data_IF_845706288415
#
_entry.id   IF_845706288415
#
_cell.length_a   1.000
_cell.length_b   1.000
_cell.length_c   1.000
_cell.angle_alpha   90.00
_cell.angle_beta   90.00
_cell.angle_gamma   90.00
#
_symmetry.space_group_name_H-M   'P 1'
#
loop_
_entity.id
_entity.type
_entity.pdbx_description
1 polymer ?
#
# COMPACT_ATOMS: atom_id res chain seq x y z
N UNK A 1 11.72 -18.11 6.57
CA UNK A 1 13.38 -17.77 6.38
C UNK A 1 13.45 -16.12 6.16
N UNK A 2 14.65 -16.02 6.58
CA UNK A 2 14.86 -14.53 6.56
C UNK A 2 15.45 -13.98 5.58
N UNK A 3 15.19 -13.33 4.33
CA UNK A 3 15.16 -12.62 3.20
C UNK A 3 16.42 -11.77 3.59
N UNK A 4 17.75 -11.98 3.19
CA UNK A 4 19.13 -11.76 3.09
C UNK A 4 18.93 -10.07 2.14
N UNK A 5 18.08 -9.91 1.42
CA UNK A 5 17.96 -8.62 0.53
C UNK A 5 17.51 -7.49 1.11
N UNK A 6 16.59 -7.65 2.05
CA UNK A 6 15.69 -7.10 3.10
C UNK A 6 16.53 -6.82 4.22
N UNK A 7 16.94 -7.91 5.08
CA UNK A 7 17.37 -7.98 6.16
C UNK A 7 19.52 -8.09 6.37
N UNK A 8 19.83 -7.40 5.18
CA UNK A 8 21.10 -6.96 4.61
C UNK A 8 21.16 -5.63 4.30
N UNK A 9 19.78 -4.92 4.49
CA UNK A 9 19.29 -3.57 3.81
C UNK A 9 20.14 -3.15 1.97
N UNK A 10 20.27 -4.59 1.47
CA UNK A 10 20.23 -4.35 -0.22
C UNK A 10 19.10 -3.54 -0.73
N UNK A 11 17.95 -3.70 -0.36
CA UNK A 11 16.81 -2.75 -0.93
C UNK A 11 16.94 -1.69 -0.98
N UNK A 12 17.82 -1.05 0.17
CA UNK A 12 18.03 0.63 0.31
C UNK A 12 19.08 0.97 -0.94
N UNK A 13 20.24 -0.03 -1.56
CA UNK A 13 20.05 0.57 -2.61
C UNK A 13 19.60 0.51 -3.84
N UNK A 14 18.40 -0.63 -3.96
CA UNK A 14 17.41 -0.17 -5.36
C UNK A 14 16.79 1.08 -4.80
N UNK A 15 16.02 1.52 -3.78
CA UNK A 15 15.55 2.23 -3.31
C UNK A 15 16.34 3.75 -3.77
N UNK A 16 17.61 4.16 -3.58
CA UNK A 16 18.35 4.70 -4.39
C UNK A 16 18.76 5.08 -5.52
N UNK A 17 18.81 3.78 -6.24
CA UNK A 17 18.50 3.85 -7.62
C UNK A 17 17.62 4.53 -8.21
N UNK A 18 16.43 3.57 -7.22
CA UNK A 18 14.69 4.51 -8.21
C UNK A 18 14.68 6.36 -8.02
N UNK A 19 15.36 6.34 -6.95
CA UNK A 19 15.18 7.94 -6.52
C UNK A 19 15.91 8.97 -7.49
N UNK A 20 17.39 8.16 -8.16
CA UNK A 20 18.07 8.56 -9.10
C UNK A 20 17.42 8.99 -10.46
N UNK A 21 16.35 7.46 -10.78
CA UNK A 21 16.01 7.76 -12.22
C UNK A 21 15.00 8.27 -12.07
N UNK A 22 14.38 7.89 -10.63
CA UNK A 22 12.41 9.56 -11.31
C UNK A 22 13.04 10.67 -11.54
N UNK A 23 13.98 11.03 -10.73
CA UNK A 23 14.58 12.42 -10.42
C UNK A 23 15.28 12.99 -11.61
N UNK A 24 15.81 11.69 -12.51
CA UNK A 24 16.76 12.30 -14.05
C UNK A 24 15.61 11.87 -15.39
N UNK A 25 14.25 11.22 -14.71
CA UNK A 25 13.25 10.72 -15.85
C UNK A 25 12.60 12.58 -16.53
N UNK A 26 12.70 12.56 -17.91
CA UNK A 26 12.37 13.65 -18.58
C UNK A 26 11.07 14.29 -17.96
N UNK A 27 10.29 15.39 -18.94
CA UNK A 27 8.80 15.59 -18.28
C UNK A 27 7.72 14.45 -18.90
N UNK A 28 7.63 13.73 -18.18
CA UNK A 28 6.53 12.87 -18.06
C UNK A 28 5.14 13.03 -17.64
N UNK A 29 5.09 14.13 -17.00
CA UNK A 29 3.63 14.87 -16.62
C UNK A 29 3.23 15.69 -17.33
N UNK A 30 1.65 15.70 -17.97
CA UNK A 30 1.29 17.25 -18.38
C UNK A 30 0.96 18.26 -17.49
N UNK A 31 0.42 19.47 -17.53
CA UNK A 31 0.08 20.28 -16.31
C UNK A 31 -1.29 19.58 -15.87
N UNK A 32 -2.01 19.07 -16.43
CA UNK A 32 -2.95 18.14 -15.78
C UNK A 32 -3.20 17.01 -15.07
N UNK A 33 -1.59 16.19 -15.21
CA UNK A 33 -1.59 14.93 -14.86
C UNK A 33 -0.77 15.69 -13.37
N UNK A 34 -0.25 16.11 -13.67
CA UNK A 34 0.94 17.01 -12.37
C UNK A 34 -0.60 17.32 -11.44
N UNK A 35 -1.47 17.96 -11.62
CA UNK A 35 -2.47 17.92 -10.21
C UNK A 35 -3.09 17.42 -9.96
N UNK A 36 -2.85 15.93 -10.34
CA UNK A 36 -3.65 14.58 -10.26
C UNK A 36 -2.78 13.60 -9.45
N UNK A 37 -2.54 13.35 -8.23
CA UNK A 37 -2.16 12.51 -7.28
C UNK A 37 -1.76 10.99 -7.82
N UNK A 38 -3.39 10.79 -8.29
CA UNK A 38 -3.41 9.24 -8.63
C UNK A 38 -3.04 9.34 -10.30
N UNK A 39 -2.98 10.44 -11.06
CA UNK A 39 -2.36 10.03 -12.49
C UNK A 39 -0.86 10.40 -12.34
N UNK A 40 -0.16 10.48 -11.38
CA UNK A 40 0.99 10.89 -11.01
C UNK A 40 1.56 9.39 -10.28
N UNK A 41 0.61 8.70 -9.86
CA UNK A 41 1.33 7.76 -9.19
C UNK A 41 0.89 6.36 -10.31
N UNK A 42 0.08 6.30 -10.91
CA UNK A 42 0.06 5.52 -12.20
C UNK A 42 1.17 5.40 -13.26
N UNK A 43 1.66 6.91 -13.28
CA UNK A 43 2.53 7.07 -14.25
C UNK A 43 4.12 6.95 -13.64
N UNK A 44 4.55 7.22 -12.14
CA UNK A 44 5.45 6.46 -11.63
C UNK A 44 5.36 4.97 -11.37
N UNK A 45 4.06 4.51 -11.51
CA UNK A 45 4.38 2.92 -11.05
C UNK A 45 5.27 2.24 -12.24
N UNK A 46 4.43 2.66 -13.82
CA UNK A 46 4.28 2.02 -14.95
C UNK A 46 5.71 2.60 -15.07
N UNK A 47 6.66 3.72 -14.92
CA UNK A 47 8.28 3.74 -15.30
C UNK A 47 9.05 2.91 -14.26
N UNK A 48 8.80 2.84 -13.16
CA UNK A 48 8.98 1.91 -12.52
C UNK A 48 9.21 -0.24 -12.38
N UNK A 49 7.94 -0.26 -13.11
CA UNK A 49 7.41 -1.40 -13.03
C UNK A 49 8.69 -1.75 -15.14
N UNK A 50 9.21 -1.01 -15.88
CA UNK A 50 9.68 -0.93 -16.89
C UNK A 50 10.89 -1.36 -16.43
N UNK A 51 11.88 -1.07 -15.64
CA UNK A 51 12.88 -0.88 -15.20
C UNK A 51 13.27 -1.54 -13.45
N UNK A 52 12.10 -2.14 -12.73
CA UNK A 52 12.31 -2.85 -11.45
C UNK A 52 13.58 -3.71 -11.69
N UNK A 53 13.52 -5.00 -12.47
CA UNK A 53 14.27 -5.89 -12.43
C UNK A 53 15.80 -4.99 -12.50
N UNK A 54 16.29 -4.59 -13.91
CA UNK A 54 17.51 -3.74 -13.81
C UNK A 54 17.73 -3.20 -12.26
N UNK A 55 17.14 -2.49 -11.77
CA UNK A 55 17.06 -1.52 -10.32
C UNK A 55 17.65 -3.21 -9.24
N UNK A 56 16.83 -4.27 -9.35
CA UNK A 56 16.95 -5.27 -8.53
C UNK A 56 18.94 -5.71 -9.09
N UNK A 57 19.20 -6.12 -10.10
CA UNK A 57 20.47 -6.43 -10.61
C UNK A 57 20.37 -7.82 -10.28
N UNK A 58 21.53 -8.55 -10.06
CA UNK A 58 21.54 -9.75 -9.72
C UNK A 58 20.81 -10.33 -8.46
N UNK A 59 20.36 -9.56 -7.67
CA UNK A 59 18.75 -9.82 -7.06
C UNK A 59 17.39 -10.99 -7.75
N UNK A 60 17.99 -10.49 -8.79
CA UNK A 60 16.15 -10.69 -9.52
C UNK A 60 16.55 -12.36 -10.28
N UNK A 61 15.51 -13.11 -9.95
CA UNK A 61 16.07 -14.64 -11.01
C UNK A 61 15.00 -14.92 -11.87
N UNK A 62 13.35 -13.80 -11.24
CA UNK A 62 12.48 -13.84 -12.25
C UNK A 62 11.71 -12.46 -11.82
N UNK A 63 11.36 -12.31 -13.23
CA UNK A 63 10.47 -10.50 -12.97
C UNK A 63 9.11 -10.39 -13.55
N UNK A 64 8.34 -10.02 -13.06
CA UNK A 64 6.53 -9.87 -13.79
C UNK A 64 6.58 -8.49 -13.20
N UNK A 65 5.73 -7.57 -14.21
CA UNK A 65 5.27 -6.80 -13.62
C UNK A 65 3.29 -6.34 -14.58
N UNK A 66 3.20 -7.74 -15.35
CA UNK A 66 1.71 -7.55 -15.84
C UNK A 66 1.27 -8.38 -14.86
N UNK A 67 -0.22 -8.12 -14.17
CA UNK A 67 -0.70 -8.69 -13.30
C UNK A 67 -2.39 -8.04 -13.80
N UNK A 68 -3.29 -9.07 -13.41
CA UNK A 68 -4.71 -8.93 -12.87
C UNK A 68 -5.03 -8.20 -12.46
N UNK A 69 -5.98 -6.77 -12.81
CA UNK A 69 -6.29 -5.64 -12.00
C UNK A 69 -6.60 -5.71 -10.86
N UNK A 70 -6.79 -7.09 -10.31
CA UNK A 70 -7.41 -7.15 -8.82
C UNK A 70 -5.66 -8.23 -7.88
N UNK A 71 -5.15 -8.15 -8.50
CA UNK A 71 -4.40 -8.75 -7.95
C UNK A 71 -3.52 -7.89 -6.99
N UNK A 72 -2.91 -8.63 -6.20
CA UNK A 72 -1.95 -8.57 -4.83
C UNK A 72 -1.06 -7.17 -4.90
N UNK A 73 -0.34 -7.32 -5.84
CA UNK A 73 0.99 -6.19 -6.22
C UNK A 73 1.02 -5.63 -7.55
N UNK A 74 1.58 -4.37 -7.83
CA UNK A 74 2.03 -4.27 -9.18
C UNK A 74 2.94 -4.57 -9.68
N UNK A 75 3.51 -5.12 -8.98
CA UNK A 75 5.33 -5.83 -9.42
C UNK A 75 5.94 -6.84 -8.41
N UNK A 76 6.16 -8.35 -9.05
CA UNK A 76 6.70 -9.15 -8.01
C UNK A 76 8.12 -9.92 -8.96
N UNK A 77 8.70 -10.31 -8.37
CA UNK A 77 10.35 -10.91 -8.80
C UNK A 77 10.36 -11.79 -7.86
N UNK A 78 11.01 -13.04 -8.05
CA UNK A 78 11.78 -14.16 -7.35
C UNK A 78 13.24 -13.47 -7.09
N UNK A 79 13.58 -13.69 -5.92
CA UNK A 79 14.92 -13.00 -5.63
C UNK A 79 16.07 -14.23 -6.21
N UNK A 80 17.25 -13.63 -6.00
CA UNK A 80 18.47 -15.26 -5.94
C UNK A 80 17.79 -16.09 -4.52
N UNK A 81 17.62 -15.77 -3.35
CA UNK A 81 17.38 -17.06 -2.57
C UNK A 81 16.31 -17.98 -2.74
N UNK A 82 15.46 -17.68 -3.90
CA UNK A 82 14.25 -18.11 -4.65
C UNK A 82 13.09 -17.70 -3.56
N UNK A 83 12.97 -16.71 -2.81
CA UNK A 83 11.68 -16.06 -2.67
C UNK A 83 10.94 -15.08 -3.52
N UNK A 84 10.00 -15.18 -3.03
CA UNK A 84 8.96 -14.66 -3.99
C UNK A 84 8.35 -13.48 -3.45
N UNK A 85 9.29 -12.77 -3.58
CA UNK A 85 8.62 -11.36 -3.48
C UNK A 85 7.38 -10.23 -3.93
N UNK A 86 6.41 -10.03 -3.45
CA UNK A 86 5.37 -9.06 -4.32
C UNK A 86 5.71 -7.29 -3.98
N UNK A 87 5.20 -7.01 -4.62
CA UNK A 87 5.39 -5.32 -4.51
C UNK A 87 4.46 -4.29 -4.70
N UNK A 88 4.54 -3.71 -3.80
CA UNK A 88 3.12 -2.72 -4.14
C UNK A 88 3.54 -1.24 -3.62
N UNK A 89 3.37 -0.98 -4.92
CA UNK A 89 4.03 0.69 -5.14
C UNK A 89 2.93 1.66 -5.06
N UNK A 90 3.43 2.72 -3.94
CA UNK A 90 2.29 3.93 -3.37
C UNK A 90 3.49 5.04 -3.83
N UNK A 91 2.50 6.12 -3.82
CA UNK A 91 3.05 7.45 -4.27
C UNK A 91 2.37 8.31 -2.92
N UNK A 92 3.37 9.46 -2.84
CA UNK A 92 2.54 10.19 -1.96
C UNK A 92 3.13 11.77 -1.89
N UNK A 93 2.18 12.50 -2.23
CA UNK A 93 2.89 13.88 -2.43
C UNK A 93 2.58 14.85 -0.99
N UNK A 94 3.86 15.12 -0.55
CA UNK A 94 4.23 15.70 0.53
C UNK A 94 3.73 16.96 1.13
N UNK A 95 3.14 18.58 0.08
CA UNK A 95 2.01 19.30 0.09
C UNK A 95 0.67 18.82 0.63
N UNK A 96 0.34 17.12 0.57
CA UNK A 96 -1.20 17.12 0.94
C UNK A 96 -1.04 16.90 2.35
N UNK A 97 -2.13 17.29 3.06
CA UNK A 97 -2.31 17.24 4.69
C UNK A 97 -2.68 15.60 4.95
N UNK A 98 -3.60 15.15 4.30
CA UNK A 98 -3.87 13.74 4.50
C UNK A 98 -3.92 12.49 3.77
N UNK A 99 -2.92 11.37 3.86
CA UNK A 99 -3.31 10.00 2.68
C UNK A 99 -3.38 9.05 3.52
N UNK A 100 -3.71 8.22 3.50
CA UNK A 100 -4.36 6.90 4.21
C UNK A 100 -4.62 5.36 3.03
N UNK A 101 -3.08 5.72 2.15
CA UNK A 101 -2.98 4.43 1.01
C UNK A 101 -3.39 3.03 1.60
N UNK A 102 -4.43 2.50 1.38
CA UNK A 102 -4.48 0.95 1.19
C UNK A 102 -3.34 0.17 0.92
N UNK A 103 -2.76 -0.59 1.60
CA UNK A 103 -1.40 -1.68 1.09
C UNK A 103 -2.42 -2.45 0.87
N UNK A 104 -2.76 -3.44 1.84
CA UNK A 104 -3.40 -5.06 1.45
C UNK A 104 -4.74 -5.50 2.36
N UNK A 105 -4.89 -6.42 1.82
CA UNK A 105 -6.43 -6.86 2.82
C UNK A 105 -5.82 -7.78 3.74
N UNK A 106 -6.22 -8.31 4.86
CA UNK A 106 -5.82 -8.57 6.45
C UNK A 106 -5.96 -9.81 5.92
N UNK A 107 -6.84 -10.64 5.41
CA UNK A 107 -7.18 -12.13 4.79
C UNK A 107 -6.42 -11.95 3.71
N UNK A 108 -6.36 -11.05 3.12
CA UNK A 108 -4.95 -11.84 1.78
C UNK A 108 -3.29 -11.85 2.13
N UNK A 109 -3.50 -10.92 2.85
CA UNK A 109 -1.46 -10.85 3.34
C UNK A 109 -1.69 -12.50 4.50
N UNK A 110 -2.82 -13.00 5.25
CA UNK A 110 -2.50 -13.78 6.09
C UNK A 110 -2.48 -15.23 5.60
N UNK A 111 -3.21 -15.46 4.16
CA UNK A 111 -2.93 -16.31 3.16
C UNK A 111 -2.11 -16.15 2.26
N UNK A 112 -1.32 -15.25 1.93
CA UNK A 112 -0.41 -15.23 1.40
C UNK A 112 1.27 -15.72 2.28
N UNK A 113 0.69 -15.46 3.17
CA UNK A 113 2.44 -15.72 4.40
C UNK A 113 1.78 -17.31 5.06
N UNK A 114 0.73 -18.05 4.31
CA UNK A 114 1.16 -19.70 4.57
C UNK A 114 2.16 -20.11 3.67
N UNK A 115 2.65 -19.45 2.91
CA UNK A 115 4.16 -19.65 2.38
C UNK A 115 4.98 -18.76 3.35
N UNK A 116 6.22 -19.27 3.56
CA UNK A 116 7.38 -19.06 4.41
C UNK A 116 8.36 -18.16 3.34
N UNK A 117 8.10 -18.61 1.83
CA UNK A 117 9.38 -18.13 0.96
C UNK A 117 8.03 -16.90 0.29
N UNK A 118 7.63 -16.60 0.52
CA UNK A 118 6.70 -15.09 0.19
C UNK A 118 7.21 -14.26 0.83
N UNK A 119 6.91 -12.75 0.54
CA UNK A 119 7.28 -11.89 1.35
C UNK A 119 6.61 -10.34 0.16
N UNK A 120 5.44 -9.74 1.40
CA UNK A 120 5.05 -8.83 0.55
C UNK A 120 6.25 -7.56 1.21
N UNK A 121 6.02 -6.18 0.03
CA UNK A 121 6.71 -5.20 0.22
C UNK A 121 5.99 -4.22 -0.51
N UNK A 122 6.47 -3.14 0.75
CA UNK A 122 5.93 -1.34 0.10
C UNK A 122 6.84 -0.82 -0.42
N UNK A 123 6.49 -0.29 -1.65
CA UNK A 123 7.62 0.67 -2.23
C UNK A 123 6.90 1.90 -2.35
N UNK A 124 7.25 3.16 -1.38
CA UNK A 124 6.91 4.02 -1.17
C UNK A 124 7.94 5.33 -1.75
N UNK A 125 6.71 6.34 -2.49
CA UNK A 125 7.52 7.09 -3.14
C UNK A 125 7.68 8.65 -2.42
N UNK A 126 8.08 9.34 -1.93
CA UNK A 126 7.59 10.39 -1.78
C UNK A 126 7.79 11.24 -2.50
N UNK A 127 7.11 12.58 -2.80
CA UNK A 127 7.86 13.92 -3.98
C UNK A 127 6.89 14.89 -3.83
N UNK A 128 7.32 16.08 -3.99
CA UNK A 128 7.08 17.18 -4.39
C UNK A 128 6.50 17.65 -6.33
N UNK A 129 5.96 18.60 -6.31
CA UNK A 129 5.57 18.83 -7.46
C UNK A 129 6.60 20.38 -7.80
N UNK A 130 7.26 20.46 -9.16
CA UNK A 130 7.92 21.83 -9.53
C UNK A 130 7.25 22.05 -11.18
N UNK A 131 6.69 22.88 -11.42
CA UNK A 131 6.51 22.69 -12.66
C UNK A 131 5.49 22.14 -13.21
N UNK A 132 5.76 20.69 -14.42
CA UNK A 132 5.43 19.50 -14.85
C UNK A 132 6.71 18.52 -14.60
N UNK A 133 7.08 18.75 -13.29
CA UNK A 133 8.27 17.70 -12.71
C UNK A 133 7.59 16.87 -11.28
N UNK A 134 7.93 16.26 -11.01
CA UNK A 134 8.11 15.55 -9.66
C UNK A 134 9.39 15.80 -9.04
N UNK A 135 9.73 15.77 -8.24
CA UNK A 135 10.90 15.90 -7.28
C UNK A 135 10.85 15.04 -6.28
N UNK A 136 11.56 13.57 -6.62
CA UNK A 136 11.20 12.66 -5.22
C UNK A 136 12.44 13.27 -4.20
N UNK A 137 11.58 12.95 -3.02
CA UNK A 137 12.62 13.25 -1.91
C UNK A 137 12.94 12.00 -1.03
N UNK A 138 12.01 10.86 -1.34
CA UNK A 138 12.02 10.00 -0.24
C UNK A 138 11.81 8.83 -1.11
N UNK A 139 12.62 7.74 -1.07
CA UNK A 139 11.95 6.33 -1.25
C UNK A 139 12.30 5.45 -0.36
N UNK A 140 11.19 4.37 -0.27
CA UNK A 140 10.79 3.89 1.16
C UNK A 140 10.81 2.62 0.45
N UNK A 141 11.73 1.07 0.30
CA UNK A 141 11.53 -0.15 0.14
C UNK A 141 11.35 -1.10 1.09
N UNK A 142 10.21 -1.14 1.59
CA UNK A 142 10.53 -2.62 3.40
C UNK A 142 9.40 -3.27 2.75
N UNK A 143 9.99 -4.38 3.40
CA UNK A 143 8.79 -5.60 3.87
C UNK A 143 8.07 -5.10 4.66
N UNK A 144 6.29 -5.10 4.67
CA UNK A 144 5.38 -4.96 5.53
C UNK A 144 5.73 -4.97 7.23
N UNK A 145 6.79 -5.82 6.97
CA UNK A 145 6.77 -6.81 8.57
C UNK A 145 7.56 -5.62 9.35
N UNK A 146 8.52 -5.02 8.46
CA UNK A 146 9.30 -3.98 9.14
C UNK A 146 8.24 -2.14 9.30
N UNK A 147 7.17 -2.42 8.99
CA UNK A 147 5.99 -0.91 9.64
C UNK A 147 5.74 -1.19 10.75
N UNK A 148 5.80 -0.66 11.57
CA UNK A 148 5.72 -0.85 12.74
C UNK A 148 4.60 -0.05 13.07
N UNK A 149 3.22 -1.06 13.88
CA UNK A 149 1.87 -0.78 13.77
C UNK A 149 1.50 0.50 14.34
N UNK A 150 2.77 1.85 14.96
CA UNK A 150 2.32 3.15 15.20
C UNK A 150 1.85 3.70 13.95
N UNK A 151 2.26 3.18 12.84
CA UNK A 151 2.56 4.19 11.82
C UNK A 151 1.58 3.32 10.74
N UNK A 152 0.21 2.38 11.24
CA UNK A 152 -0.68 1.66 10.38
C UNK A 152 -1.87 1.52 11.15
N UNK A 153 -2.84 1.70 10.06
CA UNK A 153 -4.08 1.47 10.87
C UNK A 153 -5.00 0.37 9.99
N UNK A 154 -6.35 -0.57 10.58
CA UNK A 154 -7.39 -0.95 9.73
C UNK A 154 -8.21 0.01 9.18
N UNK A 155 -8.60 -0.28 7.98
CA UNK A 155 -9.74 0.34 7.05
C UNK A 155 -10.93 -1.01 7.22
N UNK A 156 -12.49 -0.21 7.36
CA UNK A 156 -13.20 -1.05 7.25
C UNK A 156 -14.03 -1.18 5.82
N UNK A 157 -13.23 -1.84 5.27
CA UNK A 157 -13.36 -2.72 3.88
C UNK A 157 -13.13 -4.20 3.76
N UNK A 158 -14.17 -5.19 3.39
CA UNK A 158 -14.18 -6.00 3.52
C UNK A 158 -14.02 -6.88 5.07
N UNK A 159 -13.06 -8.27 5.19
CA UNK A 159 -12.27 -8.28 5.93
C UNK A 159 -11.41 -7.57 7.21
N UNK A 160 -11.54 -6.17 5.97
CA UNK A 160 -10.38 -5.15 6.99
C UNK A 160 -9.31 -5.13 5.60
N UNK A 161 -8.53 -3.75 5.75
CA UNK A 161 -7.62 -3.39 5.21
C UNK A 161 -6.37 -2.87 5.91
N UNK A 162 -5.36 -3.31 5.75
CA UNK A 162 -4.13 -2.77 6.11
C UNK A 162 -3.76 -1.37 5.19
N UNK A 163 -3.98 -0.27 6.30
CA UNK A 163 -3.51 1.19 6.03
C UNK A 163 -2.44 1.69 6.66
N UNK A 164 -1.62 2.65 5.62
CA UNK A 164 -0.68 3.70 6.30
C UNK A 164 -1.46 4.51 6.92
N UNK A 165 -1.60 5.59 8.04
CA UNK A 165 -2.55 5.75 9.23
C UNK A 165 -2.06 7.01 8.54
N UNK A 166 -0.78 7.58 8.10
CA UNK A 166 -0.40 9.04 7.80
C UNK A 166 1.24 9.18 6.80
N UNK A 167 0.65 8.88 5.75
CA UNK A 167 1.99 8.88 4.66
C UNK A 167 3.07 9.65 5.09
N UNK A 168 3.55 10.91 5.27
CA UNK A 168 4.17 11.65 6.35
C UNK A 168 5.15 11.07 7.38
N UNK A 169 4.26 9.97 8.06
CA UNK A 169 4.90 9.62 9.13
C UNK A 169 4.80 7.96 9.11
N UNK A 170 5.68 7.39 8.29
CA UNK A 170 6.32 5.83 8.57
C UNK A 170 7.71 5.58 9.03
N UNK A 171 6.92 4.74 9.87
CA UNK A 171 7.56 4.41 11.06
C UNK A 171 8.21 2.83 10.85
N UNK A 172 10.02 2.90 10.49
CA UNK A 172 10.42 1.52 10.21
C UNK A 172 11.20 1.05 11.32
N UNK A 173 11.09 -0.46 11.61
CA UNK A 173 11.59 -1.17 12.50
C UNK A 173 12.12 -2.59 11.83
N UNK A 174 13.18 -2.33 11.42
CA UNK A 174 13.61 -3.78 10.61
C UNK A 174 13.98 -4.70 11.72
N UNK A 175 13.81 -4.61 13.30
CA UNK A 175 13.84 -6.18 14.34
C UNK A 175 12.78 -6.87 14.36
N UNK A 176 11.75 -6.21 13.69
CA UNK A 176 10.34 -6.72 13.82
C UNK A 176 10.25 -8.04 12.88
N UNK A 177 10.37 -9.03 13.60
CA UNK A 177 9.80 -10.52 12.73
C UNK A 177 8.53 -10.66 12.35
N UNK A 178 8.12 -11.22 10.93
CA UNK A 178 7.05 -12.07 10.66
C UNK A 178 5.86 -12.61 11.96
N UNK A 179 6.18 -13.24 12.29
CA UNK A 179 5.46 -14.08 13.37
C UNK A 179 5.37 -13.31 14.40
N UNK A 180 6.30 -12.12 14.97
CA UNK A 180 5.37 -11.22 16.01
C UNK A 180 4.87 -9.87 15.06
N UNK A 181 4.76 -9.61 14.21
CA UNK A 181 4.49 -8.53 13.40
C UNK A 181 2.52 -9.62 12.99
N UNK A 182 2.78 -9.99 12.54
CA UNK A 182 1.48 -11.25 12.59
C UNK A 182 0.68 -11.69 14.05
N UNK A 183 1.14 -11.76 14.87
CA UNK A 183 0.94 -11.56 16.01
C UNK A 183 -0.26 -10.57 17.02
N UNK A 184 0.84 -9.32 16.61
CA UNK A 184 0.03 -8.24 16.92
C UNK A 184 -1.47 -7.77 15.54
N UNK A 185 -1.04 -8.23 14.41
CA UNK A 185 -2.06 -8.12 13.60
C UNK A 185 -3.25 -8.92 14.13
N UNK A 186 -3.44 -10.16 14.85
CA UNK A 186 -4.19 -10.75 15.21
C UNK A 186 -4.81 -10.32 16.25
N UNK A 187 -4.01 -9.37 17.15
CA UNK A 187 -4.62 -8.58 18.93
C UNK A 187 -5.23 -7.48 18.03
N UNK A 188 -4.75 -6.47 17.01
CA UNK A 188 -5.63 -5.83 16.52
C UNK A 188 -6.79 -5.80 15.77
N UNK A 189 -6.78 -6.71 15.18
CA UNK A 189 -7.94 -7.17 14.49
C UNK A 189 -9.05 -7.71 15.73
N UNK A 190 -8.45 -8.08 16.39
CA UNK A 190 -9.89 -8.80 17.62
C UNK A 190 -10.10 -7.51 18.21
N UNK A 191 -9.32 -6.61 18.35
CA UNK A 191 -10.31 -5.01 19.20
C UNK A 191 -10.69 -4.09 18.42
N UNK A 192 -10.58 -4.33 16.71
CA UNK A 192 -11.30 -3.44 15.66
C UNK A 192 -12.61 -4.35 15.65
N UNK A 193 -12.52 -5.38 15.22
CA UNK A 193 -14.50 -6.14 14.97
C UNK A 193 -15.09 -5.63 15.53
N UNK A 194 -15.07 -5.65 17.08
CA UNK A 194 -16.09 -5.07 17.98
C UNK A 194 -16.90 -3.82 17.76
N UNK A 195 -15.76 -3.17 17.76
CA UNK A 195 -16.00 -1.78 17.35
C UNK A 195 -16.89 -1.66 15.85
N UNK A 196 -16.39 -2.20 15.07
CA UNK A 196 -17.08 -2.39 13.60
C UNK A 196 -18.34 -2.53 13.94
N UNK A 197 -18.91 -4.18 14.40
CA UNK A 197 -19.77 -4.52 14.94
C UNK A 197 -20.83 -3.37 15.26
N UNK A 198 -20.61 -2.68 16.53
CA UNK A 198 -21.13 -1.31 16.96
C UNK A 198 -21.99 -0.66 16.08
N UNK A 199 -20.68 -0.53 15.04
CA UNK A 199 -21.05 0.99 14.26
C UNK A 199 -22.22 0.40 13.25
N UNK A 200 -22.30 -0.93 12.70
CA UNK A 200 -23.68 -1.26 11.62
C UNK A 200 -24.16 -2.01 13.25
N UNK A 201 -24.36 -2.59 13.73
CA UNK A 201 -25.75 -1.84 14.60
C UNK A 201 -26.41 -0.28 15.08
N UNK A 202 -25.32 0.46 15.11
CA UNK A 202 -25.98 2.06 15.00
C UNK A 202 -26.62 2.75 13.29
N UNK A 203 -25.93 1.81 12.88
CA UNK A 203 -26.79 2.39 11.05
C UNK A 203 -27.75 1.52 10.75
N UNK A 204 -28.25 0.37 11.44
CA UNK A 204 -28.78 -0.86 11.22
C UNK A 204 -30.48 0.28 11.66
N UNK A 205 -30.01 1.01 13.39
CA UNK A 205 -30.77 1.90 13.86
C UNK A 205 -31.21 2.69 12.93
N UNK A 206 -30.27 3.64 12.68
CA UNK A 206 -30.36 4.92 12.11
C UNK A 206 -31.55 4.31 10.38
N UNK A 207 -31.53 3.51 9.59
CA UNK A 207 -32.23 3.07 8.64
C UNK A 207 -33.41 2.80 8.99
N UNK A 208 -34.10 2.23 10.18
CA UNK A 208 -35.30 1.32 10.53
C UNK A 208 -35.93 3.10 11.24
N UNK A 209 -35.22 3.77 11.55
CA UNK A 209 -36.31 5.44 11.65
C UNK A 209 -36.25 5.84 10.44
N UNK A 210 -35.23 5.94 9.37
CA UNK A 210 -35.63 6.41 7.84
C UNK A 210 -36.49 5.46 7.36
N UNK A 211 -36.67 4.05 7.33
CA UNK A 211 -37.48 3.57 6.85
C UNK A 211 -39.29 4.27 7.27
N UNK A 212 -38.97 3.98 8.57
CA UNK A 212 -40.59 4.83 9.06
C UNK A 212 -40.96 6.06 9.26
N UNK A 213 -39.55 6.89 8.82
CA UNK A 213 -40.43 8.19 8.71
C UNK A 213 -40.94 8.12 7.08
N UNK A 214 -39.86 7.50 5.75
CA UNK A 214 -40.83 7.23 4.78
C UNK A 214 -42.36 6.41 4.96
N UNK A 215 -42.51 5.37 5.35
CA UNK A 215 -43.35 4.82 5.36
C UNK A 215 -44.44 5.41 5.45
N UNK A 216 -44.67 7.17 7.12
CA UNK A 216 -45.43 7.51 7.04
C UNK A 216 -45.80 8.86 5.95
N UNK A 217 -44.97 9.12 5.36
CA UNK A 217 -44.66 9.75 3.84
C UNK A 217 -46.24 9.35 3.03
N UNK A 218 -46.72 10.27 2.22
CA UNK A 218 -48.29 10.24 1.34
C UNK A 218 -46.54 10.25 -0.18
N UNK A 219 -46.96 9.03 -0.70
CA UNK A 219 -46.14 9.17 -2.27
C UNK A 219 -47.21 9.90 -3.49
N UNK A 220 -46.42 11.27 -3.44
CA UNK A 220 -47.03 12.47 -4.09
C UNK A 220 -46.40 12.11 -5.57
N UNK A 221 -45.98 11.28 -5.76
CA UNK A 221 -45.41 11.10 -7.00
C UNK A 221 -45.83 9.82 -7.94
N UNK A 222 -46.25 9.58 -7.40
CA UNK A 222 -47.50 8.00 -8.06
C UNK A 222 -48.84 8.55 -7.79
N UNK A 223 -49.47 9.39 -9.23
CA UNK A 223 -51.05 9.49 -9.38
C UNK A 223 -51.28 8.70 -10.40
#
# INVERSE_FOLDING_TARGET
MKSSFFYEGRHRGVAKKIKAFLNAAPEFLSAQTAGSPRAVGDAVQALIAEKFDVFLGSWCAEYSSTFARRAMADIAFRDKEKLYCVVDVKTHREDTAFNMPNLTSVERLSRFYEDDANVFAMLMIKYGTKQNRIIVTEVIFEPIEFLNWECLTIGALGWGQIQIANSNRIVIDEKYSRKQWMLELCDIMMAFYPKEISKIQERIGRFEEIKTWWSNKEDIWVQ
#
